data_IF_896210061521
#
_entry.id   IF_896210061521
#
_cell.length_a   1.000
_cell.length_b   1.000
_cell.length_c   1.000
_cell.angle_alpha   90.00
_cell.angle_beta   90.00
_cell.angle_gamma   90.00
#
_symmetry.space_group_name_H-M   'P 1'
#
loop_
_entity.id
_entity.type
_entity.pdbx_description
1 polymer ?
#
# COMPACT_ATOMS: atom_id res chain seq x y z
N UNK A 1 26.89 -12.74 26.51
CA UNK A 1 25.72 -12.18 25.59
C UNK A 1 25.92 -11.13 24.87
N UNK A 2 26.28 -10.89 23.82
CA UNK A 2 26.24 -9.66 23.24
C UNK A 2 25.04 -9.65 22.17
N UNK A 3 24.31 -8.99 22.17
CA UNK A 3 23.36 -8.80 20.92
C UNK A 3 24.16 -8.22 20.04
N UNK A 4 24.52 -9.05 18.71
CA UNK A 4 24.84 -7.99 17.26
C UNK A 4 23.67 -6.98 17.03
N UNK A 5 24.31 -5.78 17.06
CA UNK A 5 23.46 -5.06 16.42
C UNK A 5 23.56 -5.21 14.77
N UNK A 6 22.54 -5.73 14.73
CA UNK A 6 22.26 -5.70 13.25
C UNK A 6 21.83 -3.90 12.99
N UNK A 7 22.62 -3.21 12.48
CA UNK A 7 22.29 -2.14 12.13
C UNK A 7 21.92 -2.39 10.46
N UNK A 8 20.18 -2.42 10.54
CA UNK A 8 20.27 -2.36 9.11
C UNK A 8 20.17 -1.29 8.52
N UNK A 9 21.56 -1.03 7.53
CA UNK A 9 21.96 0.68 7.08
C UNK A 9 20.70 1.46 5.64
N UNK A 10 19.45 0.45 5.79
CA UNK A 10 18.44 0.56 4.50
C UNK A 10 17.63 1.42 5.22
N UNK A 11 16.83 2.64 4.80
CA UNK A 11 15.65 3.33 5.34
C UNK A 11 14.28 2.30 5.19
N UNK A 12 14.48 2.58 6.40
CA UNK A 12 12.93 1.43 6.34
C UNK A 12 11.55 2.62 5.30
N UNK A 13 10.76 1.46 5.15
CA UNK A 13 9.95 1.94 4.27
C UNK A 13 8.16 1.65 4.53
N UNK A 14 7.63 2.09 4.20
CA UNK A 14 5.78 1.69 4.57
C UNK A 14 5.03 1.01 3.02
N UNK A 15 4.77 -0.83 3.40
CA UNK A 15 4.15 -0.82 2.26
C UNK A 15 2.83 -1.40 2.91
N UNK A 16 1.73 -0.78 1.19
CA UNK A 16 0.58 -0.84 1.50
C UNK A 16 -0.04 -1.74 0.60
N UNK A 17 -0.30 -2.88 0.60
CA UNK A 17 -0.80 -4.22 0.07
C UNK A 17 -2.22 -3.83 -0.55
N UNK A 18 -2.52 -3.38 -1.37
CA UNK A 18 -3.94 -2.78 -1.84
C UNK A 18 -4.44 -4.06 -3.26
N UNK A 19 -3.43 -4.67 -3.30
CA UNK A 19 -3.98 -6.16 -4.45
C UNK A 19 -5.01 -7.38 -4.19
N UNK A 20 -6.08 -7.19 -3.73
CA UNK A 20 -6.77 -8.05 -3.16
C UNK A 20 -8.03 -7.80 -3.84
N UNK A 21 -8.51 -9.31 -4.77
CA UNK A 21 -9.94 -9.35 -4.91
C UNK A 21 -11.06 -9.28 -4.43
N UNK A 22 -11.04 -8.87 -2.77
CA UNK A 22 -12.24 -8.19 -2.00
C UNK A 22 -13.19 -9.24 -1.98
N UNK A 23 -12.93 -10.80 -2.13
CA UNK A 23 -14.19 -11.59 -2.95
C UNK A 23 -15.74 -11.48 -1.90
N UNK A 24 -15.20 -11.28 -0.98
CA UNK A 24 -16.51 -11.12 0.25
C UNK A 24 -17.24 -10.08 0.35
N UNK A 25 -16.98 -8.50 -0.46
CA UNK A 25 -17.74 -7.53 -0.80
C UNK A 25 -18.23 -7.58 -1.77
N UNK A 26 -17.66 -7.64 -2.95
CA UNK A 26 -17.79 -8.09 -4.20
C UNK A 26 -17.35 -6.71 -4.84
N UNK A 27 -16.95 -5.90 -4.21
CA UNK A 27 -16.15 -4.39 -4.91
C UNK A 27 -14.75 -4.11 -3.94
N UNK A 28 -13.83 -3.60 -4.65
CA UNK A 28 -12.63 -3.13 -4.12
C UNK A 28 -12.90 -2.55 -2.75
N UNK A 29 -12.10 -3.61 -1.80
CA UNK A 29 -11.93 -2.91 -0.60
C UNK A 29 -11.02 -1.88 -0.43
N UNK A 30 -10.22 -1.40 -0.92
CA UNK A 30 -9.40 -0.44 -1.22
C UNK A 30 -9.83 0.83 -1.56
N UNK A 31 -10.66 0.99 -2.26
CA UNK A 31 -11.87 1.96 -3.07
C UNK A 31 -12.98 2.34 -1.66
N UNK A 32 -13.53 1.26 -0.64
CA UNK A 32 -14.12 1.36 -0.37
C UNK A 32 -14.12 2.87 0.83
N UNK A 33 -15.42 3.29 1.06
CA UNK A 33 -15.58 4.49 1.70
C UNK A 33 -15.23 4.71 3.29
N UNK A 34 -14.09 5.47 3.79
CA UNK A 34 -13.85 5.53 5.44
C UNK A 34 -14.82 6.71 6.24
N UNK A 35 -15.06 6.00 7.13
CA UNK A 35 -16.23 7.08 7.88
C UNK A 35 -15.49 8.61 8.22
N UNK A 36 -14.28 8.75 8.26
CA UNK A 36 -13.90 10.10 8.39
C UNK A 36 -13.63 10.95 6.57
N UNK A 37 -14.04 10.53 5.55
CA UNK A 37 -14.36 11.00 4.52
C UNK A 37 -12.81 10.10 3.94
N UNK A 38 -13.12 10.32 2.60
CA UNK A 38 -11.85 9.59 1.58
C UNK A 38 -12.13 7.95 1.67
N UNK A 39 -11.48 7.22 0.68
CA UNK A 39 -11.20 5.65 0.63
C UNK A 39 -10.33 5.39 1.71
N UNK A 40 -10.60 3.91 2.09
CA UNK A 40 -9.62 2.89 3.34
C UNK A 40 -8.16 3.57 2.73
N UNK A 41 -8.05 3.25 1.29
CA UNK A 41 -6.74 3.40 0.49
C UNK A 41 -5.93 4.48 0.89
N UNK A 42 -6.86 5.88 0.71
CA UNK A 42 -6.18 7.29 1.14
C UNK A 42 -6.05 7.02 2.40
N UNK A 43 -6.79 6.94 3.03
CA UNK A 43 -7.18 7.19 4.81
C UNK A 43 -5.81 6.43 5.17
N UNK A 44 -5.50 5.08 4.75
CA UNK A 44 -3.84 4.11 5.10
C UNK A 44 -2.60 5.61 4.15
N UNK A 45 -2.73 5.98 3.20
CA UNK A 45 -1.73 6.48 2.62
C UNK A 45 -1.49 7.71 3.83
N UNK A 46 -2.28 8.40 3.80
CA UNK A 46 -2.27 9.18 4.81
C UNK A 46 -1.88 9.19 5.94
N UNK A 47 -2.19 8.22 6.96
CA UNK A 47 -1.81 7.91 7.97
C UNK A 47 0.06 7.40 7.62
N UNK A 48 0.19 6.52 6.88
CA UNK A 48 1.73 6.32 6.53
C UNK A 48 2.54 7.36 6.42
N UNK A 49 2.05 8.49 5.84
CA UNK A 49 2.49 9.48 4.73
C UNK A 49 3.37 10.27 6.59
N UNK A 50 2.86 10.65 7.20
CA UNK A 50 2.59 11.01 8.80
C UNK A 50 3.33 10.48 9.55
N UNK A 51 4.48 9.19 9.57
CA UNK A 51 5.67 8.45 9.58
C UNK A 51 6.26 9.10 9.39
N UNK A 52 6.76 9.57 8.30
CA UNK A 52 8.08 10.05 7.23
C UNK A 52 9.02 9.66 6.63
N UNK A 53 8.33 8.13 6.54
CA UNK A 53 8.71 7.18 6.12
C UNK A 53 8.33 7.10 3.93
N UNK A 54 8.73 6.54 3.21
CA UNK A 54 8.20 6.33 1.88
C UNK A 54 7.60 5.73 1.30
N UNK A 55 6.76 5.53 0.87
CA UNK A 55 5.62 4.66 0.60
C UNK A 55 5.46 4.22 -0.11
N UNK A 56 5.04 2.66 -0.28
CA UNK A 56 4.74 1.89 -1.85
C UNK A 56 3.44 1.37 -1.83
N UNK A 57 2.61 1.51 -2.34
CA UNK A 57 1.30 1.01 -2.71
C UNK A 57 1.34 -0.62 -3.47
N UNK A 58 1.25 -1.47 -3.47
CA UNK A 58 1.53 -2.47 -4.21
C UNK A 58 -0.07 -3.00 -4.76
N UNK A 59 -0.43 -2.70 -6.58
CA UNK A 59 -1.73 -2.48 -6.35
C UNK A 59 -2.09 -3.62 -7.74
N UNK A 60 -2.79 -4.53 -7.86
CA UNK A 60 -2.63 -5.16 -9.48
C UNK A 60 -3.27 -4.04 -10.35
N UNK A 61 -2.90 -4.14 -12.13
CA UNK A 61 -3.12 -3.17 -12.55
C UNK A 61 -4.78 -2.57 -12.93
N UNK A 62 -5.75 -3.41 -12.76
CA UNK A 62 -6.85 -3.39 -12.64
C UNK A 62 -7.76 -2.93 -12.04
N UNK A 63 -6.98 -2.41 -10.86
CA UNK A 63 -7.64 -1.48 -10.13
C UNK A 63 -7.62 0.11 -9.81
N UNK A 64 -6.85 0.38 -10.63
CA UNK A 64 -6.99 2.12 -10.82
C UNK A 64 -6.06 2.62 -9.87
N UNK A 65 -5.73 1.79 -8.59
CA UNK A 65 -5.31 2.78 -7.25
C UNK A 65 -4.30 3.86 -7.69
N UNK A 66 -3.47 3.72 -8.43
CA UNK A 66 -2.68 5.23 -8.99
C UNK A 66 -3.65 6.18 -8.74
N UNK A 67 -4.63 5.77 -10.07
CA UNK A 67 -5.50 6.95 -10.38
C UNK A 67 -6.11 7.92 -9.21
N UNK A 68 -7.08 6.39 -8.42
CA UNK A 68 -7.15 7.63 -7.37
C UNK A 68 -6.67 8.03 -6.10
N UNK A 69 -5.07 7.67 -5.92
CA UNK A 69 -4.55 8.06 -4.93
C UNK A 69 -3.73 9.53 -5.91
N UNK A 70 -3.94 9.58 -7.17
CA UNK A 70 -3.63 11.04 -7.37
C UNK A 70 -4.90 12.14 -7.59
N UNK A 71 -5.61 11.84 -7.16
CA UNK A 71 -7.30 12.74 -6.85
C UNK A 71 -6.92 13.55 -5.37
N UNK A 72 -5.86 12.98 -4.83
CA UNK A 72 -5.85 13.73 -3.58
C UNK A 72 -4.13 14.12 -3.64
N UNK A 73 -3.84 15.87 -3.85
CA UNK A 73 -2.65 15.88 -4.04
C UNK A 73 -1.47 15.45 -3.44
N UNK A 74 -1.55 15.80 -1.78
CA UNK A 74 -0.88 14.95 -0.48
C UNK A 74 -0.51 13.57 -0.97
N UNK A 75 -0.80 12.48 -1.79
CA UNK A 75 -1.01 11.36 -1.49
C UNK A 75 0.18 11.40 -2.68
N UNK A 76 0.29 12.20 -3.81
CA UNK A 76 1.20 11.96 -5.16
C UNK A 76 2.13 11.59 -4.95
N UNK A 77 3.34 11.62 -3.82
CA UNK A 77 4.16 11.13 -3.55
C UNK A 77 4.14 9.81 -2.84
N UNK A 78 2.88 9.14 -3.00
CA UNK A 78 2.95 7.55 -2.69
C UNK A 78 3.62 7.16 -3.99
N UNK A 79 4.26 5.84 -3.85
CA UNK A 79 4.62 5.01 -5.14
C UNK A 79 3.71 4.02 -5.62
N UNK A 80 3.03 3.87 -6.46
CA UNK A 80 2.17 3.01 -6.88
C UNK A 80 2.86 1.94 -8.08
N UNK A 81 3.29 0.91 -7.00
CA UNK A 81 4.14 -0.58 -7.97
C UNK A 81 2.63 -1.26 -8.53
N UNK A 82 2.89 -1.98 -9.58
CA UNK A 82 1.91 -3.09 -10.02
C UNK A 82 2.29 -4.58 -9.80
N UNK A 83 1.64 -5.30 -8.97
CA UNK A 83 1.81 -6.30 -8.57
C UNK A 83 1.31 -7.16 -9.59
N UNK A 84 3.27 -7.91 -10.56
CA UNK A 84 3.06 -8.79 -11.41
C UNK A 84 2.32 -10.49 -11.13
N UNK A 85 1.90 -11.01 -11.69
CA UNK A 85 1.20 -12.19 -11.66
C UNK A 85 2.17 -13.01 -11.13
N UNK A 86 1.93 -14.72 -10.41
CA UNK A 86 0.37 -14.82 -10.37
C UNK A 86 0.26 -14.12 -8.74
N UNK A 87 -0.99 -13.43 -8.42
CA UNK A 87 -1.39 -13.15 -7.44
C UNK A 87 -2.22 -14.00 -6.07
N UNK A 88 -1.59 -14.81 -5.50
CA UNK A 88 -1.40 -15.48 -4.30
C UNK A 88 -1.47 -14.62 -2.70
N UNK A 89 -2.09 -14.24 -2.53
CA UNK A 89 -2.01 -13.60 -1.20
C UNK A 89 -1.07 -12.56 -0.43
N UNK A 90 -0.69 -12.33 0.16
CA UNK A 90 -0.36 -10.86 1.06
C UNK A 90 1.18 -11.66 1.48
N UNK A 91 1.44 -12.62 1.40
CA UNK A 91 2.59 -12.82 1.38
C UNK A 91 3.60 -13.07 0.75
N UNK A 92 3.44 -13.67 -0.80
CA UNK A 92 3.90 -13.29 -2.16
C UNK A 92 4.10 -11.62 -2.28
N UNK A 93 2.83 -10.81 -2.27
CA UNK A 93 2.74 -10.09 -2.48
C UNK A 93 4.16 -9.19 -2.15
N UNK A 94 4.45 -9.58 -0.57
CA UNK A 94 5.35 -8.44 0.22
C UNK A 94 6.86 -9.55 -0.27
N UNK A 95 7.01 -10.23 -1.15
CA UNK A 95 8.25 -10.85 -1.94
C UNK A 95 8.21 -10.12 -2.93
N UNK A 96 7.43 -9.38 -3.62
CA UNK A 96 7.83 -8.63 -4.43
C UNK A 96 8.17 -7.04 -4.79
N UNK A 97 8.26 -6.75 -3.44
CA UNK A 97 8.90 -5.52 -3.24
C UNK A 97 10.45 -5.39 -2.80
#
# INVERSE_FOLDING_TARGET
>A
MSFLSWSCSERPLAAILCGGRSRRMGRDKALLPHPHGDSLLQHTCTLALATGLEIICLSRPEQGHRQHLATAPALRRVVVLEEQPPWEGPLLALAKL
#
